data_IF_803996996140
#
_entry.id   IF_803996996140
#
_cell.length_a   1.000
_cell.length_b   1.000
_cell.length_c   1.000
_cell.angle_alpha   90.00
_cell.angle_beta   90.00
_cell.angle_gamma   90.00
#
_symmetry.space_group_name_H-M   'P 1'
#
loop_
_entity.id
_entity.type
_entity.pdbx_description
1 polymer ?
#
# COMPACT_ATOMS: atom_id res chain seq x y z
N UNK A 1 -22.07 -17.50 6.70
CA UNK A 1 -21.20 -16.47 7.58
C UNK A 1 -20.15 -15.92 6.56
N UNK A 2 -20.13 -14.78 6.35
CA UNK A 2 -19.03 -14.00 5.78
C UNK A 2 -18.25 -13.62 6.95
N UNK A 3 -16.96 -14.37 6.46
CA UNK A 3 -15.77 -13.98 7.55
C UNK A 3 -15.29 -12.84 7.35
N UNK A 4 -15.63 -12.16 8.42
CA UNK A 4 -15.07 -10.54 8.99
C UNK A 4 -13.71 -10.86 8.33
N UNK A 5 -12.94 -10.02 7.48
CA UNK A 5 -11.32 -10.32 7.04
C UNK A 5 -10.76 -9.91 8.50
N UNK A 6 -9.88 -10.69 8.81
CA UNK A 6 -9.38 -10.70 10.41
C UNK A 6 -8.44 -9.98 10.02
N UNK A 7 -8.38 -8.83 10.81
CA UNK A 7 -7.18 -7.61 10.64
C UNK A 7 -6.35 -7.35 11.47
N UNK A 8 -4.66 -7.72 11.40
CA UNK A 8 -3.76 -7.61 12.53
C UNK A 8 -2.73 -6.45 12.27
N UNK A 9 -2.24 -5.79 13.25
CA UNK A 9 -1.73 -4.66 13.40
C UNK A 9 -0.04 -5.40 13.47
N UNK A 10 1.18 -4.80 12.50
CA UNK A 10 2.36 -5.39 12.42
C UNK A 10 3.52 -3.97 12.37
N UNK A 11 4.12 -4.49 12.52
CA UNK A 11 5.55 -3.83 12.34
C UNK A 11 6.25 -4.51 11.12
N UNK A 12 6.44 -3.37 9.66
CA UNK A 12 6.96 -4.24 8.90
C UNK A 12 7.93 -3.24 8.44
N UNK A 13 9.58 -4.24 8.95
CA UNK A 13 10.61 -3.87 9.38
C UNK A 13 11.63 -4.68 8.01
N UNK A 14 12.39 -3.83 7.14
CA UNK A 14 13.17 -3.94 6.03
C UNK A 14 14.62 -3.26 6.43
N UNK A 15 15.83 -4.49 6.34
CA UNK A 15 17.22 -4.18 6.83
C UNK A 15 18.02 -4.70 5.53
N UNK A 16 18.25 -3.27 4.80
CA UNK A 16 19.17 -3.49 3.89
C UNK A 16 20.98 -2.43 3.98
N UNK A 17 21.78 -3.61 3.05
CA UNK A 17 22.99 -2.92 3.07
C UNK A 17 23.44 -1.28 2.90
N UNK A 18 22.32 -0.15 2.94
CA UNK A 18 22.71 1.05 2.49
C UNK A 18 21.69 1.59 3.32
N UNK A 19 20.91 1.13 4.24
CA UNK A 19 19.86 1.85 5.51
C UNK A 19 18.88 0.52 6.01
N UNK A 20 17.51 1.53 6.33
CA UNK A 20 16.53 0.43 6.95
C UNK A 20 15.59 1.15 6.94
N UNK A 21 14.37 0.48 7.05
CA UNK A 21 12.47 1.25 7.01
C UNK A 21 12.48 0.49 8.08
N UNK A 22 11.61 0.87 8.80
CA UNK A 22 10.03 0.59 9.49
C UNK A 22 8.91 1.50 9.12
N UNK A 23 7.56 0.68 9.51
CA UNK A 23 6.48 1.19 9.23
C UNK A 23 5.34 0.83 9.92
N UNK A 24 4.19 0.97 11.02
CA UNK A 24 3.26 0.05 10.91
C UNK A 24 1.86 -0.20 9.92
N UNK A 25 2.29 -1.39 9.75
CA UNK A 25 0.95 -2.32 8.67
C UNK A 25 -0.14 -2.98 9.25
N UNK A 26 -0.95 -3.24 8.55
CA UNK A 26 -1.77 -4.21 8.92
C UNK A 26 -1.99 -5.65 8.24
N UNK A 27 -2.20 -6.61 8.07
CA UNK A 27 -2.07 -7.88 7.67
C UNK A 27 -3.47 -8.33 7.49
N UNK A 28 -4.09 -8.24 6.64
CA UNK A 28 -5.41 -9.39 6.26
C UNK A 28 -5.07 -10.70 6.03
N UNK A 29 -6.10 -11.22 7.57
CA UNK A 29 -5.57 -13.20 7.73
C UNK A 29 -5.52 -13.71 6.96
N UNK A 30 -6.64 -13.71 5.81
CA UNK A 30 -7.45 -14.39 4.78
C UNK A 30 -6.49 -14.53 3.66
N UNK A 31 -6.05 -13.20 3.31
CA UNK A 31 -5.21 -13.26 1.84
C UNK A 31 -3.90 -12.89 2.05
N UNK A 32 -3.37 -12.92 3.27
CA UNK A 32 -2.16 -12.68 3.43
C UNK A 32 -1.43 -11.40 3.27
N UNK A 33 -2.40 -10.20 2.84
CA UNK A 33 -1.80 -9.39 2.24
C UNK A 33 -1.58 -7.74 3.43
N UNK A 34 -0.13 -8.09 3.45
CA UNK A 34 0.33 -6.57 4.07
C UNK A 34 -0.01 -5.72 3.43
N UNK A 35 -0.83 -4.57 4.55
CA UNK A 35 -1.26 -3.56 3.77
C UNK A 35 -0.41 -2.35 4.82
N UNK A 36 -0.17 -1.09 4.08
CA UNK A 36 0.56 0.10 5.32
C UNK A 36 -0.90 1.48 4.40
N UNK A 37 -1.91 1.80 5.07
CA UNK A 37 -2.64 2.87 5.24
C UNK A 37 -2.45 3.79 5.85
N UNK A 38 -1.63 4.08 6.72
CA UNK A 38 -0.77 5.13 7.44
C UNK A 38 0.56 5.61 7.27
N UNK A 39 0.35 7.20 7.11
CA UNK A 39 2.08 7.49 6.86
C UNK A 39 3.30 7.33 7.96
N UNK A 40 2.91 6.40 9.02
CA UNK A 40 3.97 6.33 10.62
C UNK A 40 5.09 5.41 9.51
N UNK A 41 6.63 6.56 9.09
CA UNK A 41 7.32 5.08 8.69
C UNK A 41 8.60 5.92 9.38
N UNK A 42 9.36 5.76 8.87
CA UNK A 42 11.30 5.57 9.16
C UNK A 42 11.77 4.70 8.03
N UNK A 43 12.44 5.70 7.56
CA UNK A 43 13.65 5.26 6.70
C UNK A 43 14.76 6.18 6.82
N UNK A 44 15.92 5.59 6.52
CA UNK A 44 17.16 6.00 6.54
C UNK A 44 18.50 5.33 6.33
N UNK A 45 18.96 6.19 5.52
CA UNK A 45 20.35 5.48 4.19
C UNK A 45 21.62 5.87 4.79
N UNK A 46 22.02 4.92 5.33
CA UNK A 46 23.59 5.10 5.76
C UNK A 46 24.65 5.71 4.54
N UNK A 47 24.49 7.29 5.11
CA UNK A 47 25.49 7.84 4.77
C UNK A 47 25.75 9.18 5.71
N UNK A 48 26.58 10.24 5.03
CA UNK A 48 27.30 11.37 5.60
C UNK A 48 27.71 11.02 7.18
N UNK A 49 28.33 10.39 7.67
CA UNK A 49 27.94 9.82 9.24
C UNK A 49 26.81 9.39 9.88
N UNK A 50 25.98 9.39 9.20
CA UNK A 50 25.06 8.15 10.01
C UNK A 50 24.93 6.26 9.40
N UNK A 51 25.21 6.61 10.62
CA UNK A 51 26.01 4.38 11.03
C UNK A 51 24.95 4.13 11.00
N UNK A 52 25.26 2.52 10.77
CA UNK A 52 23.90 1.44 11.27
C UNK A 52 23.04 1.58 12.50
N UNK A 53 23.78 1.89 13.82
CA UNK A 53 23.63 2.47 14.95
C UNK A 53 22.74 3.11 15.34
N UNK A 54 23.13 4.22 14.62
CA UNK A 54 22.73 5.63 14.88
C UNK A 54 20.82 5.81 13.98
N UNK A 55 20.85 5.07 12.96
CA UNK A 55 19.65 5.11 12.48
C UNK A 55 18.61 4.02 13.26
N UNK A 56 19.24 2.54 13.87
CA UNK A 56 18.98 1.71 14.50
C UNK A 56 18.29 2.40 15.53
N UNK A 57 19.25 3.29 16.28
CA UNK A 57 18.44 4.24 17.57
C UNK A 57 17.32 5.25 16.93
N UNK A 58 17.32 5.74 15.95
CA UNK A 58 16.62 6.87 15.87
C UNK A 58 14.87 5.67 15.47
N UNK A 59 15.24 5.10 15.03
CA UNK A 59 14.19 3.48 14.68
C UNK A 59 13.58 3.05 16.09
N UNK A 60 13.96 2.88 16.93
CA UNK A 60 13.48 2.40 17.99
C UNK A 60 12.73 3.23 18.89
N UNK A 61 13.41 5.12 18.51
CA UNK A 61 12.88 5.77 18.97
C UNK A 61 11.29 6.24 18.56
N UNK A 62 11.35 6.23 17.21
CA UNK A 62 10.15 6.49 16.33
C UNK A 62 9.11 4.98 16.70
N UNK A 63 9.77 4.30 17.06
CA UNK A 63 8.71 2.75 17.07
C UNK A 63 7.98 3.02 18.64
N UNK A 64 8.73 3.41 19.64
CA UNK A 64 8.76 3.80 20.67
C UNK A 64 6.96 4.75 21.06
N UNK A 65 7.18 6.04 19.77
CA UNK A 65 6.40 7.15 20.11
C UNK A 65 5.25 6.22 19.03
N UNK A 66 5.30 5.71 18.22
CA UNK A 66 4.25 4.83 17.30
C UNK A 66 3.35 4.09 18.76
N UNK A 67 4.09 3.37 19.23
CA UNK A 67 3.25 2.35 20.43
C UNK A 67 2.61 3.19 21.11
N UNK A 68 2.61 4.69 21.59
CA UNK A 68 2.30 5.09 22.82
C UNK A 68 1.08 5.62 22.02
N UNK A 69 0.87 6.40 20.45
CA UNK A 69 0.10 6.36 19.72
C UNK A 69 -0.96 5.37 18.95
N UNK A 70 -0.33 4.20 19.33
CA UNK A 70 -0.57 2.74 18.48
C UNK A 70 -2.74 2.77 18.33
N UNK A 71 -3.12 3.37 19.20
CA UNK A 71 -4.44 3.07 19.53
C UNK A 71 -5.30 4.18 18.42
N UNK A 72 -4.59 5.57 18.11
CA UNK A 72 -5.05 6.37 17.34
C UNK A 72 -4.66 5.98 16.07
N UNK A 73 -3.77 5.47 16.02
CA UNK A 73 -3.34 5.31 14.55
C UNK A 73 -3.70 3.79 13.82
N UNK A 74 -4.18 3.12 14.89
CA UNK A 74 -5.32 1.89 14.45
C UNK A 74 -6.40 1.69 14.26
N UNK A 75 -6.89 3.04 14.83
CA UNK A 75 -8.15 3.63 14.33
C UNK A 75 -8.27 4.35 13.40
N UNK A 76 -7.90 5.30 12.63
CA UNK A 76 -7.65 5.96 11.63
C UNK A 76 -7.71 4.58 10.26
N UNK A 77 -6.71 3.80 10.76
CA UNK A 77 -6.72 2.43 9.56
C UNK A 77 -7.90 2.10 9.70
N UNK A 78 -8.73 1.73 10.20
CA UNK A 78 -10.01 1.02 10.80
C UNK A 78 -11.09 2.02 9.97
N UNK A 79 -11.18 3.41 9.98
CA UNK A 79 -11.91 4.00 9.22
C UNK A 79 -11.79 4.40 7.89
N UNK A 80 -11.02 4.04 7.47
CA UNK A 80 -10.64 3.95 6.05
C UNK A 80 -10.47 2.70 5.78
N UNK A 81 -10.78 1.52 6.06
CA UNK A 81 -10.40 0.05 5.75
C UNK A 81 -12.53 -0.19 5.60
N UNK A 82 -13.06 0.30 6.18
CA UNK A 82 -14.37 0.95 6.91
C UNK A 82 -14.74 1.35 5.42
N UNK A 83 -14.05 2.51 4.91
CA UNK A 83 -14.60 3.79 3.75
C UNK A 83 -14.42 2.98 2.65
N UNK A 84 -13.38 2.00 2.54
CA UNK A 84 -13.17 1.33 1.16
C UNK A 84 -14.32 0.58 1.00
N UNK A 85 -14.21 -0.43 2.44
CA UNK A 85 -15.42 -1.27 2.53
C UNK A 85 -16.40 -1.20 1.60
N UNK A 86 -17.37 -0.16 2.18
CA UNK A 86 -18.49 1.26 1.89
C UNK A 86 -18.59 1.56 0.37
N UNK A 87 -18.00 2.29 -0.35
CA UNK A 87 -17.22 2.28 -1.61
C UNK A 87 -17.45 1.53 -2.62
N UNK A 88 -18.88 1.17 -3.05
CA UNK A 88 -19.11 0.79 -4.31
C UNK A 88 -18.45 1.14 -5.62
N UNK A 89 -17.53 0.38 -6.31
CA UNK A 89 -17.58 1.19 -7.88
C UNK A 89 -18.16 0.39 -8.72
N UNK A 90 -18.76 0.91 -9.18
CA UNK A 90 -19.58 0.90 -10.57
C UNK A 90 -18.63 -0.12 -11.86
N UNK A 91 -19.06 -0.50 -13.01
CA UNK A 91 -18.58 -0.93 -13.71
C UNK A 91 -17.52 0.13 -14.48
N UNK A 92 -18.51 1.14 -14.85
CA UNK A 92 -17.67 2.42 -15.74
C UNK A 92 -16.80 3.40 -14.78
N UNK A 93 -16.71 2.92 -13.30
CA UNK A 93 -15.75 3.73 -12.91
C UNK A 93 -14.50 2.64 -12.39
N UNK A 94 -14.73 1.19 -12.31
CA UNK A 94 -13.95 0.32 -12.59
C UNK A 94 -12.71 0.47 -13.86
N UNK A 95 -13.61 0.58 -15.02
CA UNK A 95 -13.07 0.86 -16.57
C UNK A 95 -12.32 2.38 -16.38
N UNK A 96 -12.54 3.25 -15.50
CA UNK A 96 -11.98 4.54 -15.68
C UNK A 96 -10.57 4.71 -14.54
N UNK A 97 -10.17 3.67 -13.58
CA UNK A 97 -9.47 3.61 -12.64
C UNK A 97 -8.73 2.85 -13.46
N UNK A 98 -8.68 1.42 -14.10
CA UNK A 98 -7.60 1.12 -15.22
C UNK A 98 -7.48 1.60 -15.87
N UNK A 99 -7.57 2.63 -16.54
CA UNK A 99 -7.51 3.70 -18.06
C UNK A 99 -6.67 4.62 -17.16
N UNK A 100 -6.49 4.75 -15.97
CA UNK A 100 -5.39 5.70 -15.34
C UNK A 100 -4.61 5.21 -15.06
N UNK A 101 -4.47 3.95 -14.19
CA UNK A 101 -3.49 3.03 -13.85
C UNK A 101 -2.60 2.63 -15.56
N UNK A 102 -3.70 2.14 -16.18
CA UNK A 102 -2.47 2.26 -17.52
C UNK A 102 -1.69 3.77 -18.17
N UNK A 103 -2.22 4.70 -17.75
CA UNK A 103 -1.89 5.92 -18.54
C UNK A 103 -0.86 6.75 -17.61
N UNK A 104 -0.59 6.28 -16.13
CA UNK A 104 0.20 6.50 -15.41
C UNK A 104 1.34 6.05 -15.27
N UNK A 105 1.26 4.49 -15.98
CA UNK A 105 2.43 3.63 -16.11
C UNK A 105 3.10 4.50 -17.95
N UNK A 106 2.64 4.78 -18.53
CA UNK A 106 3.04 5.39 -19.94
C UNK A 106 4.13 6.49 -19.84
N UNK A 107 3.46 7.47 -18.77
CA UNK A 107 3.88 8.21 -18.27
C UNK A 107 4.85 8.27 -17.84
N UNK A 108 5.23 7.60 -16.83
CA UNK A 108 6.57 6.76 -16.11
C UNK A 108 7.29 6.28 -16.96
N UNK A 109 7.09 6.14 -18.52
CA UNK A 109 7.96 5.36 -18.99
C UNK A 109 8.82 6.27 -20.40
N UNK A 110 7.85 7.13 -20.36
CA UNK A 110 8.40 8.65 -21.17
C UNK A 110 8.92 8.95 -20.59
N UNK A 111 8.94 9.61 -19.11
CA UNK A 111 9.52 10.57 -18.49
C UNK A 111 10.10 10.53 -17.37
N UNK A 112 10.77 9.37 -17.46
CA UNK A 112 11.70 8.51 -16.52
C UNK A 112 13.10 9.13 -15.97
N UNK A 113 13.42 10.39 -16.29
CA UNK A 113 14.12 11.48 -15.16
C UNK A 113 12.95 12.78 -14.66
N UNK A 114 12.04 13.11 -14.86
CA UNK A 114 11.04 14.16 -14.38
C UNK A 114 10.18 13.62 -13.37
N UNK A 115 9.50 12.09 -13.30
CA UNK A 115 8.96 12.03 -12.74
C UNK A 115 9.55 11.04 -11.02
N UNK A 116 10.54 11.74 -10.82
CA UNK A 116 10.55 11.19 -9.22
C UNK A 116 9.81 11.83 -8.59
N UNK A 117 8.80 12.40 -8.73
CA UNK A 117 7.85 12.71 -7.84
C UNK A 117 6.73 12.10 -7.29
N UNK A 118 6.57 10.95 -6.40
CA UNK A 118 5.92 10.30 -5.56
C UNK A 118 4.41 10.31 -5.48
N UNK A 119 3.88 10.11 -6.87
CA UNK A 119 2.23 9.46 -7.02
C UNK A 119 2.16 8.89 -8.30
N UNK A 120 3.45 7.83 -9.12
CA UNK A 120 3.60 6.75 -9.67
C UNK A 120 3.28 5.39 -9.14
N UNK A 121 2.51 4.46 -9.41
CA UNK A 121 1.95 3.49 -9.10
C UNK A 121 2.98 2.62 -9.61
N UNK A 122 4.15 1.99 -9.66
CA UNK A 122 5.12 1.35 -10.47
C UNK A 122 4.63 -0.45 -10.81
N UNK A 123 3.23 -0.10 -11.39
CA UNK A 123 2.67 -1.37 -11.56
C UNK A 123 2.84 -1.59 -13.24
N UNK A 124 3.34 -2.71 -13.36
CA UNK A 124 3.62 -3.38 -14.83
C UNK A 124 1.92 -3.69 -15.84
N UNK A 125 2.03 -3.70 -16.93
CA UNK A 125 1.01 -4.08 -17.55
C UNK A 125 0.27 -5.59 -17.29
N UNK A 126 1.28 -6.52 -16.90
CA UNK A 126 1.01 -7.88 -16.28
C UNK A 126 0.56 -7.93 -15.17
N UNK A 127 0.57 -7.10 -14.24
CA UNK A 127 -0.13 -6.60 -12.81
C UNK A 127 -1.11 -6.25 -12.97
N UNK A 128 -1.32 -4.73 -13.46
CA UNK A 128 -2.28 -4.22 -14.44
C UNK A 128 -3.57 -5.01 -14.60
N UNK A 129 -3.17 -5.87 -15.45
CA UNK A 129 -3.96 -6.99 -16.13
C UNK A 129 -4.54 -7.97 -15.00
N UNK A 130 -4.08 -7.86 -14.19
CA UNK A 130 -3.88 -9.19 -13.17
C UNK A 130 -5.07 -8.83 -12.04
N UNK A 131 -4.85 -7.06 -11.55
CA UNK A 131 -6.05 -6.27 -10.75
C UNK A 131 -7.37 -6.66 -11.37
N UNK A 132 -7.54 -6.35 -12.83
CA UNK A 132 -8.49 -6.08 -13.33
C UNK A 132 -9.40 -7.50 -13.76
N UNK A 133 -8.37 -8.40 -14.13
CA UNK A 133 -9.00 -9.87 -13.42
C UNK A 133 -9.82 -9.95 -12.22
N UNK A 134 -8.99 -9.91 -10.99
CA UNK A 134 -9.67 -9.87 -9.79
C UNK A 134 -10.51 -8.95 -9.36
N UNK A 135 -10.47 -7.61 -10.04
CA UNK A 135 -12.40 -7.05 -9.75
C UNK A 135 -12.87 -7.61 -10.71
N UNK A 136 -12.89 -7.71 -11.63
CA UNK A 136 -14.23 -8.93 -12.73
C UNK A 136 -14.67 -9.93 -12.36
N UNK A 137 -13.91 -10.84 -11.43
CA UNK A 137 -13.99 -12.14 -10.74
C UNK A 137 -14.91 -11.70 -9.30
N UNK A 138 -14.44 -10.66 -8.69
CA UNK A 138 -14.94 -10.08 -7.44
C UNK A 138 -16.75 -9.60 -8.03
N UNK A 139 -17.23 -9.29 -9.19
CA UNK A 139 -18.15 -8.31 -9.91
C UNK A 139 -18.99 -9.55 -10.11
N UNK A 140 -18.56 -10.87 -10.71
CA UNK A 140 -19.16 -11.86 -11.11
C UNK A 140 -19.65 -12.93 -10.01
N UNK A 141 -18.59 -12.56 -8.88
CA UNK A 141 -19.14 -13.45 -7.56
C UNK A 141 -20.37 -12.80 -6.98
N UNK A 142 -20.13 -11.39 -6.92
CA UNK A 142 -21.14 -10.66 -5.71
C UNK A 142 -21.81 -9.52 -6.61
N UNK A 143 -21.68 -9.51 -7.73
CA UNK A 143 -22.52 -8.47 -8.75
C UNK A 143 -21.99 -7.10 -8.35
N UNK A 144 -21.13 -6.89 -7.13
CA UNK A 144 -20.06 -5.45 -6.99
C UNK A 144 -18.91 -5.53 -6.64
N UNK A 145 -18.31 -4.58 -7.31
CA UNK A 145 -16.71 -4.72 -6.63
C UNK A 145 -16.92 -3.03 -5.50
N UNK A 146 -16.21 -3.15 -4.42
CA UNK A 146 -15.49 -2.13 -3.48
C UNK A 146 -14.06 -1.14 -3.81
N UNK A 147 -14.11 -0.45 -2.92
CA UNK A 147 -12.91 0.32 -3.06
C UNK A 147 -11.67 -0.80 -2.22
N UNK A 148 -12.15 -1.20 -1.26
CA UNK A 148 -11.76 -2.77 -0.42
C UNK A 148 -10.41 -3.42 -1.41
N UNK A 149 -12.12 -3.81 -2.43
CA UNK A 149 -11.32 -4.61 -3.50
C UNK A 149 -10.90 -4.50 -4.32
N UNK A 150 -10.76 -3.42 -4.71
CA UNK A 150 -9.51 -2.97 -5.90
C UNK A 150 -8.36 -2.36 -4.61
N UNK A 151 -8.33 -2.04 -3.67
CA UNK A 151 -6.79 -2.33 -3.04
C UNK A 151 -6.14 -3.32 -2.63
N UNK A 152 -7.03 -4.32 -2.70
CA UNK A 152 -6.51 -6.02 -2.03
C UNK A 152 -6.30 -6.37 -3.49
N UNK A 153 -6.85 -6.42 -4.50
CA UNK A 153 -6.04 -6.83 -5.52
C UNK A 153 -4.98 -5.96 -6.05
N UNK A 154 -4.94 -4.99 -6.09
CA UNK A 154 -3.61 -4.28 -6.14
C UNK A 154 -2.25 -4.32 -4.83
N UNK A 155 -2.63 -4.55 -3.77
CA UNK A 155 -1.41 -4.99 -2.78
C UNK A 155 -1.02 -6.24 -2.91
N UNK A 156 -1.90 -7.26 -3.38
CA UNK A 156 -1.06 -8.77 -4.02
C UNK A 156 -0.61 -8.46 -4.70
N UNK A 157 -0.22 -7.21 -5.62
CA UNK A 157 0.92 -7.73 -6.67
C UNK A 157 2.44 -7.14 -6.11
N UNK A 158 1.97 -6.82 -4.62
CA UNK A 158 3.53 -6.51 -3.80
C UNK A 158 3.78 -7.72 -3.56
N UNK A 159 2.86 -8.67 -2.84
CA UNK A 159 3.42 -9.81 -2.23
C UNK A 159 4.68 -10.45 -2.28
N UNK A 160 4.93 -10.57 -3.82
CA UNK A 160 6.82 -11.35 -4.23
C UNK A 160 7.48 -10.28 -3.74
N UNK A 161 7.52 -9.09 -3.27
CA UNK A 161 8.19 -8.35 -3.28
C UNK A 161 8.34 -7.31 -1.44
N UNK A 162 7.30 -8.35 -0.53
CA UNK A 162 7.30 -7.65 0.77
C UNK A 162 8.43 -7.78 1.31
N UNK A 163 9.47 -8.37 1.45
CA UNK A 163 10.44 -8.81 2.24
C UNK A 163 11.61 -8.45 1.89
N UNK A 164 11.86 -7.99 0.37
CA UNK A 164 12.90 -7.71 0.23
C UNK A 164 13.58 -6.21 -0.18
N UNK A 165 12.34 -5.69 -0.62
CA UNK A 165 12.45 -4.10 -1.10
C UNK A 165 12.08 -3.03 0.12
N UNK A 166 13.32 -1.84 -0.17
CA UNK A 166 12.42 -0.43 0.43
C UNK A 166 11.62 0.47 -0.32
N UNK A 167 11.14 -0.31 -1.40
CA UNK A 167 10.37 0.48 -2.00
C UNK A 167 8.88 0.21 -1.91
N UNK A 168 8.30 -0.53 -1.12
CA UNK A 168 7.51 -1.19 -0.68
C UNK A 168 6.40 -0.52 -0.10
N UNK A 169 6.60 0.43 1.17
CA UNK A 169 6.23 1.40 1.93
C UNK A 169 5.83 2.55 1.14
N UNK A 170 6.66 2.93 0.22
CA UNK A 170 6.57 4.31 -0.67
C UNK A 170 5.25 3.63 -1.98
N UNK A 171 5.21 2.69 -1.99
CA UNK A 171 4.72 1.95 -3.06
C UNK A 171 3.02 2.05 -2.52
N UNK A 172 2.86 1.39 -1.43
CA UNK A 172 1.83 1.34 -0.26
C UNK A 172 0.98 2.68 -0.81
N UNK A 173 2.00 3.47 -0.11
CA UNK A 173 1.91 5.30 0.49
C UNK A 173 1.20 5.85 -1.20
N UNK A 174 1.36 5.73 -2.15
CA UNK A 174 1.06 5.95 -3.50
C UNK A 174 0.19 4.72 -3.96
N UNK A 175 -0.27 3.97 -3.41
CA UNK A 175 -1.97 3.06 -3.93
C UNK A 175 -2.38 4.04 -3.04
N UNK A 176 -2.29 4.30 -1.52
CA UNK A 176 -3.51 4.66 -0.48
C UNK A 176 -4.01 5.97 -1.47
N UNK A 177 -2.87 7.34 -1.41
CA UNK A 177 -3.11 8.35 -2.06
C UNK A 177 -3.99 8.34 -3.52
N UNK A 178 -3.77 7.33 -4.13
CA UNK A 178 -4.59 7.06 -5.49
C UNK A 178 -5.86 6.89 -5.24
N UNK A 179 -6.25 6.04 -4.17
CA UNK A 179 -7.46 5.52 -4.13
C UNK A 179 -8.31 6.57 -3.27
N UNK A 180 -7.32 7.06 -2.39
CA UNK A 180 -8.22 8.81 -1.88
C UNK A 180 -8.50 9.55 -2.79
N UNK A 181 -7.87 9.52 -3.84
CA UNK A 181 -7.94 10.56 -4.68
C UNK A 181 -8.76 10.42 -5.75
N UNK A 182 -9.05 9.38 -6.33
CA UNK A 182 -9.74 8.90 -7.35
C UNK A 182 -10.77 7.79 -7.17
N UNK A 183 -10.45 7.37 -6.08
CA UNK A 183 -12.13 6.01 -6.15
C UNK A 183 -12.80 6.56 -4.84
N UNK A 184 -12.37 7.08 -3.89
CA UNK A 184 -13.28 7.95 -2.61
C UNK A 184 -13.46 9.02 -2.70
#
# INVERSE_FOLDING_TARGET
>A
GEGDDAITTNLAISFHQKGLQVGIGRNVVICHNQTMLNREQYAATYKDGRTPGIALNEMIAKIGVWLDDLRNITADDDEKIEKMKRRVISAQEMFTIIGMLTSLRVASETKFKAIRNNNTIPLNQAQISRITEKMMLAYQDRGKVTAWDFYNAATDMYKPYMLDQPMILSQNLALVDFIETHVL
#
